data_IF_758476116706
#
_entry.id   IF_758476116706
#
_cell.length_a   1.000
_cell.length_b   1.000
_cell.length_c   1.000
_cell.angle_alpha   90.00
_cell.angle_beta   90.00
_cell.angle_gamma   90.00
#
_symmetry.space_group_name_H-M   'P 1'
#
loop_
_entity.id
_entity.type
_entity.pdbx_description
1 polymer ?
#
# COMPACT_ATOMS: atom_id res chain seq x y z
N UNK A 1 -28.91 66.04 -13.37
CA UNK A 1 -27.39 65.22 -13.21
C UNK A 1 -27.86 64.91 -11.63
N UNK A 2 -27.64 63.57 -11.69
CA UNK A 2 -27.27 62.25 -10.98
C UNK A 2 -26.47 62.24 -9.76
N UNK A 3 -26.77 62.39 -8.36
CA UNK A 3 -26.30 62.41 -7.27
C UNK A 3 -25.63 60.61 -6.85
N UNK A 4 -24.53 60.98 -6.00
CA UNK A 4 -23.74 59.86 -5.93
C UNK A 4 -24.54 58.69 -4.97
N UNK A 5 -24.67 57.42 -4.63
CA UNK A 5 -24.58 56.86 -3.68
C UNK A 5 -24.31 55.01 -3.74
N UNK A 6 -22.85 55.20 -3.32
CA UNK A 6 -22.57 53.86 -3.41
C UNK A 6 -23.37 52.64 -2.67
N UNK A 7 -23.51 51.51 -2.81
CA UNK A 7 -23.38 50.16 -2.05
C UNK A 7 -23.46 49.09 -2.47
N UNK A 8 -22.95 47.77 -2.04
CA UNK A 8 -23.02 46.30 -2.31
C UNK A 8 -23.18 45.39 -3.61
N UNK A 9 -21.35 45.58 -3.99
CA UNK A 9 -20.75 44.09 -4.52
C UNK A 9 -21.09 42.82 -3.18
N UNK A 10 -21.72 41.71 -4.16
CA UNK A 10 -21.53 40.54 -3.21
C UNK A 10 -21.25 39.39 -4.77
N UNK A 11 -19.88 39.22 -4.75
CA UNK A 11 -19.49 38.34 -5.20
C UNK A 11 -19.37 36.99 -4.12
N UNK A 12 -20.33 35.80 -4.28
CA UNK A 12 -20.04 34.82 -2.87
C UNK A 12 -19.05 33.80 -4.06
N UNK A 13 -17.78 34.38 -3.33
CA UNK A 13 -16.73 33.15 -4.05
C UNK A 13 -16.85 31.88 -3.01
N UNK A 14 -17.54 30.62 -3.20
CA UNK A 14 -17.52 29.34 -2.82
C UNK A 14 -16.25 28.98 -2.67
N UNK A 15 -15.22 29.16 -1.97
CA UNK A 15 -13.93 28.34 -1.57
C UNK A 15 -14.02 26.99 -0.40
N UNK A 16 -13.87 26.40 -1.43
CA UNK A 16 -13.85 24.85 -1.03
C UNK A 16 -12.88 24.38 -0.28
N UNK A 17 -12.99 24.50 1.08
CA UNK A 17 -11.68 24.00 1.64
C UNK A 17 -10.64 22.62 1.28
N UNK A 18 -10.29 21.93 0.82
CA UNK A 18 -9.48 20.98 0.33
C UNK A 18 -8.95 20.67 1.43
N UNK A 19 -9.39 20.62 2.78
CA UNK A 19 -8.59 19.93 3.64
C UNK A 19 -6.77 18.47 3.13
N UNK A 20 -6.30 18.72 3.02
CA UNK A 20 -5.69 17.84 2.54
C UNK A 20 -4.89 17.52 3.42
N UNK A 21 -5.16 16.41 4.17
CA UNK A 21 -4.56 15.40 5.58
C UNK A 21 -2.95 15.24 4.41
N UNK A 22 -1.95 16.12 5.56
CA UNK A 22 -0.54 15.81 4.76
C UNK A 22 -0.68 13.99 4.53
N UNK A 23 -0.94 13.37 3.81
CA UNK A 23 -0.12 11.85 3.14
C UNK A 23 1.49 11.98 3.49
N UNK A 24 1.66 11.33 4.36
CA UNK A 24 3.00 10.85 4.43
C UNK A 24 3.28 10.11 3.44
N UNK A 25 4.16 10.15 2.80
CA UNK A 25 4.91 9.22 1.75
C UNK A 25 6.25 8.45 2.89
N UNK A 26 6.07 7.37 2.38
CA UNK A 26 6.75 6.02 3.41
C UNK A 26 8.59 7.12 3.18
N UNK A 27 9.34 7.64 4.80
CA UNK A 27 9.51 8.86 4.43
C UNK A 27 11.04 7.87 4.30
N UNK A 28 11.18 6.77 4.26
CA UNK A 28 12.58 5.93 4.71
C UNK A 28 12.67 4.90 3.46
N UNK A 29 13.22 5.12 1.98
CA UNK A 29 13.76 4.12 1.25
C UNK A 29 14.74 4.48 0.96
N UNK A 30 15.14 3.34 0.46
CA UNK A 30 16.63 2.96 -0.21
C UNK A 30 16.44 2.65 -1.79
N UNK A 31 17.59 3.36 -2.40
CA UNK A 31 17.31 2.98 -3.87
C UNK A 31 18.61 2.29 -4.48
N UNK A 32 18.99 1.41 -5.17
CA UNK A 32 19.71 0.48 -5.85
C UNK A 32 19.36 0.30 -7.06
N UNK A 33 20.49 0.10 -7.70
CA UNK A 33 20.55 -0.45 -9.29
C UNK A 33 20.24 -2.00 -9.28
N UNK A 34 19.46 -2.39 -10.75
CA UNK A 34 19.33 -4.16 -10.65
C UNK A 34 18.83 -4.05 -12.16
N UNK A 35 19.58 -5.07 -13.08
CA UNK A 35 19.18 -5.43 -14.30
C UNK A 35 19.09 -3.97 -15.40
N UNK A 36 20.22 -2.81 -14.72
CA UNK A 36 19.54 -1.63 -15.94
C UNK A 36 18.31 -0.75 -15.35
N UNK A 37 17.90 -1.44 -14.43
CA UNK A 37 16.39 -0.43 -13.76
C UNK A 37 16.97 -0.21 -12.11
N UNK A 38 16.00 0.88 -11.84
CA UNK A 38 16.18 1.36 -10.09
C UNK A 38 15.23 0.71 -9.66
N UNK A 39 15.61 -0.06 -8.47
CA UNK A 39 15.10 -0.35 -7.17
C UNK A 39 14.88 0.43 -6.09
N UNK A 40 13.62 0.41 -5.42
CA UNK A 40 13.15 0.95 -3.78
C UNK A 40 13.19 0.08 -3.00
N UNK A 41 13.37 0.24 -1.91
CA UNK A 41 13.23 -0.65 -0.71
C UNK A 41 13.12 0.17 0.45
N UNK A 42 11.72 -0.40 0.59
CA UNK A 42 11.07 0.20 2.61
C UNK A 42 11.37 -0.93 2.97
N UNK A 43 11.79 -0.63 4.34
CA UNK A 43 11.41 -1.58 5.58
C UNK A 43 9.59 -1.80 5.67
N UNK A 44 9.08 -2.65 6.08
CA UNK A 44 7.73 -2.95 5.89
C UNK A 44 7.17 -2.77 7.05
N UNK A 45 8.00 -2.14 8.42
CA UNK A 45 6.98 -1.22 9.71
C UNK A 45 7.20 0.14 9.19
N UNK A 46 7.56 0.59 8.04
CA UNK A 46 7.54 2.04 7.91
C UNK A 46 6.09 2.36 6.92
N UNK A 47 5.31 1.89 7.29
CA UNK A 47 3.47 2.08 6.50
C UNK A 47 3.30 3.62 7.68
N UNK A 48 2.59 4.26 6.27
CA UNK A 48 1.55 5.67 6.79
C UNK A 48 0.44 5.56 7.93
N UNK A 49 0.09 4.54 7.24
CA UNK A 49 -1.53 3.98 8.54
C UNK A 49 -1.74 2.77 8.49
N UNK A 50 -1.80 2.43 9.65
CA UNK A 50 -3.00 0.67 9.66
C UNK A 50 -4.06 1.10 10.05
N UNK A 51 -5.14 0.23 9.99
CA UNK A 51 -6.22 0.18 10.51
C UNK A 51 -6.40 -1.12 10.85
N UNK A 52 -7.21 -1.30 11.88
CA UNK A 52 -7.46 -0.41 13.42
C UNK A 52 -6.18 0.52 13.46
N UNK A 53 -5.99 1.73 13.87
CA UNK A 53 -4.77 2.07 14.58
C UNK A 53 -3.96 1.01 15.39
N UNK A 54 -4.34 0.23 15.76
CA UNK A 54 -3.45 -1.05 16.72
C UNK A 54 -2.92 -1.62 16.25
N UNK A 55 -2.08 -2.63 17.31
CA UNK A 55 -1.46 -3.51 16.87
C UNK A 55 -1.60 -5.03 16.73
N UNK A 56 -3.65 -5.18 16.18
CA UNK A 56 -4.39 -5.78 16.66
C UNK A 56 -4.55 -6.67 15.44
N UNK A 57 -3.80 -6.76 14.65
CA UNK A 57 -3.69 -7.22 13.10
C UNK A 57 -2.29 -7.46 12.60
N UNK A 58 -2.28 -6.27 12.55
CA UNK A 58 -0.82 -5.82 12.27
C UNK A 58 0.26 -5.60 13.18
N UNK A 59 1.00 -6.45 14.20
CA UNK A 59 2.03 -6.10 15.30
C UNK A 59 3.22 -6.02 14.78
N UNK A 60 4.09 -5.01 15.03
CA UNK A 60 5.36 -4.65 14.67
C UNK A 60 6.29 -5.42 15.71
N UNK A 61 7.15 -6.56 15.60
CA UNK A 61 7.60 -6.77 16.23
C UNK A 61 9.40 -7.00 15.67
N UNK A 62 10.06 -7.09 17.14
CA UNK A 62 11.53 -7.80 16.24
C UNK A 62 11.60 -8.84 16.25
N UNK A 63 12.13 -9.28 15.01
CA UNK A 63 12.24 -10.43 14.38
C UNK A 63 13.73 -11.09 13.88
N UNK A 64 14.35 -12.03 14.30
CA UNK A 64 15.69 -12.06 13.93
C UNK A 64 15.79 -12.06 12.59
N UNK A 65 16.98 -11.13 12.34
CA UNK A 65 17.44 -11.41 10.86
C UNK A 65 16.72 -10.13 10.00
N UNK A 66 15.56 -9.25 10.67
CA UNK A 66 15.30 -8.30 9.92
C UNK A 66 15.86 -7.34 9.83
N UNK A 67 16.29 -5.98 9.00
CA UNK A 67 16.79 -5.47 8.79
C UNK A 67 16.75 -3.96 9.52
N UNK A 68 15.06 -3.78 10.19
CA UNK A 68 14.80 -3.30 10.82
C UNK A 68 13.78 -3.91 11.81
N UNK A 69 12.69 -3.73 11.89
CA UNK A 69 11.69 -4.66 12.51
C UNK A 69 10.76 -5.46 11.40
N UNK A 70 9.88 -6.20 11.89
CA UNK A 70 9.47 -6.91 11.02
C UNK A 70 7.58 -6.62 11.32
N UNK A 71 7.09 -6.62 9.64
CA UNK A 71 5.37 -7.02 10.50
C UNK A 71 5.04 -8.36 10.36
N UNK A 72 4.44 -8.34 11.83
CA UNK A 72 3.65 -9.78 11.94
C UNK A 72 2.10 -9.59 11.55
N UNK A 73 1.63 -10.77 10.98
CA UNK A 73 0.24 -10.58 10.54
C UNK A 73 -0.40 -11.61 11.71
N UNK A 74 -1.21 -10.91 12.17
CA UNK A 74 -2.46 -11.65 12.86
C UNK A 74 -3.81 -11.49 12.54
N UNK A 75 -4.28 -13.06 12.18
CA UNK A 75 -5.82 -13.10 11.88
C UNK A 75 -6.82 -12.09 11.90
N UNK A 76 -7.14 -11.17 10.80
CA UNK A 76 -8.15 -10.29 10.98
C UNK A 76 -8.29 -9.48 9.63
N UNK A 77 -9.43 -8.85 9.76
CA UNK A 77 -9.86 -7.85 8.69
C UNK A 77 -9.11 -6.24 9.11
N UNK A 78 -7.68 -6.71 8.81
CA UNK A 78 -7.05 -5.20 9.21
C UNK A 78 -6.37 -4.56 7.38
N UNK A 79 -6.18 -3.59 7.53
CA UNK A 79 -5.17 -2.71 6.68
C UNK A 79 -3.96 -2.06 6.72
N UNK A 80 -3.18 -2.25 5.97
CA UNK A 80 -1.97 -1.06 6.01
C UNK A 80 -1.62 -0.52 5.28
N UNK A 81 -1.45 0.73 4.92
CA UNK A 81 -0.98 1.41 3.61
C UNK A 81 0.12 2.06 3.81
N UNK A 82 0.75 2.30 2.71
CA UNK A 82 2.05 2.84 2.36
C UNK A 82 1.75 3.78 1.33
N UNK A 83 2.25 5.38 1.57
CA UNK A 83 2.23 6.19 0.31
C UNK A 83 4.13 6.02 0.35
N UNK A 84 4.17 6.13 -0.92
CA UNK A 84 5.45 6.43 -1.95
C UNK A 84 5.98 6.99 -2.78
N UNK A 85 6.75 7.83 -3.09
CA UNK A 85 6.82 8.60 -4.55
C UNK A 85 8.14 8.52 -4.97
N UNK A 86 7.70 7.22 -6.51
CA UNK A 86 8.98 6.64 -7.23
C UNK A 86 9.42 7.93 -8.21
N UNK A 87 9.51 9.42 -7.96
CA UNK A 87 10.22 10.28 -8.91
C UNK A 87 11.44 10.46 -7.69
N UNK A 88 10.90 10.39 -6.83
CA UNK A 88 12.45 10.38 -5.92
C UNK A 88 13.44 9.60 -6.50
N UNK A 89 13.19 8.82 -6.80
CA UNK A 89 14.00 7.75 -6.97
C UNK A 89 14.44 7.59 -8.44
N UNK A 90 13.88 8.60 -9.16
CA UNK A 90 14.26 8.69 -10.85
C UNK A 90 13.20 7.33 -11.86
N UNK A 91 12.69 7.30 -10.74
CA UNK A 91 11.51 6.11 -11.22
C UNK A 91 9.82 7.03 -12.02
N UNK A 92 9.90 6.56 -13.10
CA UNK A 92 8.53 6.82 -13.82
C UNK A 92 7.47 5.87 -13.83
N UNK A 93 5.96 6.72 -13.85
CA UNK A 93 4.95 5.16 -13.82
C UNK A 93 5.00 4.36 -15.34
N UNK A 94 4.77 3.26 -15.05
CA UNK A 94 4.64 1.85 -16.05
C UNK A 94 3.97 0.40 -14.83
N UNK A 95 4.58 -0.24 -15.63
CA UNK A 95 4.87 -1.28 -14.92
C UNK A 95 5.64 -1.97 -13.45
N UNK A 96 5.62 -2.11 -12.47
CA UNK A 96 6.56 -2.31 -11.69
C UNK A 96 6.86 -3.62 -10.98
N UNK A 97 7.57 -4.58 -10.85
CA UNK A 97 7.91 -5.74 -9.94
C UNK A 97 7.90 -5.42 -8.32
N UNK A 98 6.75 -6.34 -7.35
CA UNK A 98 7.02 -6.74 -6.16
C UNK A 98 7.76 -7.70 -5.57
N UNK A 99 8.44 -7.44 -5.36
CA UNK A 99 9.09 -8.69 -3.65
C UNK A 99 9.52 -8.02 -2.27
N UNK A 100 9.37 -9.57 -1.67
CA UNK A 100 9.69 -8.71 0.03
C UNK A 100 10.78 -10.15 0.46
N UNK A 101 10.93 -9.94 1.23
CA UNK A 101 12.22 -10.68 2.14
C UNK A 101 10.94 -11.19 3.30
N UNK A 102 10.64 -12.61 3.33
CA UNK A 102 9.52 -13.17 4.76
C UNK A 102 9.90 -14.08 4.85
N UNK A 103 8.86 -14.58 6.16
CA UNK A 103 8.67 -15.13 6.46
C UNK A 103 7.08 -16.12 6.90
N UNK A 104 7.22 -16.87 5.89
CA UNK A 104 5.63 -17.62 5.17
C UNK A 104 5.93 -19.24 5.21
N UNK A 105 6.04 -19.82 6.08
CA UNK A 105 6.51 -21.20 5.85
C UNK A 105 4.91 -21.97 5.66
N UNK A 106 3.46 -21.57 6.18
CA UNK A 106 2.60 -22.18 5.64
C UNK A 106 1.79 -21.10 4.69
N UNK A 107 2.34 -20.55 3.89
CA UNK A 107 1.97 -19.77 2.54
C UNK A 107 0.33 -19.29 3.37
N UNK A 108 0.69 -18.19 4.09
CA UNK A 108 -0.44 -17.33 4.50
C UNK A 108 -0.31 -16.12 3.62
N UNK A 109 -0.51 -15.61 2.77
CA UNK A 109 -0.54 -14.74 1.93
C UNK A 109 -1.70 -13.69 2.01
N UNK A 110 -1.10 -12.24 1.49
CA UNK A 110 -1.98 -10.96 2.00
C UNK A 110 -2.32 -10.73 0.37
N UNK A 111 -3.49 -9.57 0.26
CA UNK A 111 -3.80 -8.79 -0.93
C UNK A 111 -2.72 -7.80 -1.02
N UNK A 112 -2.12 -7.33 -1.90
CA UNK A 112 -1.22 -6.53 -2.00
C UNK A 112 -1.96 -5.44 -3.24
N UNK A 113 -2.56 -4.26 -2.81
CA UNK A 113 -3.59 -3.49 -4.13
C UNK A 113 -2.89 -2.02 -4.30
N UNK A 114 -2.72 -1.46 -5.46
CA UNK A 114 -2.44 -0.11 -5.48
C UNK A 114 -3.44 0.66 -6.42
N UNK A 115 -3.62 2.15 -6.00
CA UNK A 115 -4.51 2.53 -6.56
C UNK A 115 -4.30 3.00 -7.91
N UNK A 116 -5.43 3.09 -8.69
CA UNK A 116 -5.33 3.23 -10.09
C UNK A 116 -4.65 2.43 -10.63
N UNK A 117 -4.23 0.45 -10.10
CA UNK A 117 -4.03 -0.35 -10.55
C UNK A 117 -4.64 -1.33 -11.52
N UNK A 118 -4.46 -0.93 -13.17
CA UNK A 118 -5.88 -1.62 -13.72
C UNK A 118 -6.85 -2.27 -13.47
N UNK A 119 -8.07 -3.16 -13.78
CA UNK A 119 -8.53 -4.08 -13.51
C UNK A 119 -9.24 -3.80 -12.18
N UNK A 120 -8.56 -2.99 -11.25
CA UNK A 120 -9.04 -2.88 -9.74
C UNK A 120 -10.41 -2.23 -9.49
N UNK A 121 -11.57 -2.59 -9.15
CA UNK A 121 -12.53 -1.72 -8.59
C UNK A 121 -11.97 -0.59 -7.53
N UNK A 122 -12.65 -0.02 -6.69
CA UNK A 122 -12.38 0.59 -5.76
C UNK A 122 -11.98 0.62 -4.81
N UNK A 123 -10.93 0.60 -4.42
CA UNK A 123 -10.43 0.13 -2.57
C UNK A 123 -11.25 0.35 -1.98
N UNK A 124 -11.08 -0.46 -0.93
CA UNK A 124 -12.52 0.08 -0.13
C UNK A 124 -11.25 0.65 1.93
N UNK A 125 -12.00 1.75 1.84
CA UNK A 125 -10.52 2.91 2.74
C UNK A 125 -11.23 2.80 4.35
N UNK A 126 -12.35 1.63 4.41
CA UNK A 126 -12.85 1.95 5.78
C UNK A 126 -13.05 0.46 5.90
N UNK A 127 -13.24 -0.05 7.38
CA UNK A 127 -13.79 -1.39 7.99
C UNK A 127 -15.40 -1.46 7.43
N UNK A 128 -15.63 -2.76 7.62
CA UNK A 128 -15.18 -4.02 7.41
C UNK A 128 -14.29 -4.45 6.05
N UNK A 129 -13.08 -4.54 6.45
CA UNK A 129 -12.38 -4.95 5.16
C UNK A 129 -12.57 -6.53 4.74
N UNK A 130 -12.75 -6.29 3.71
CA UNK A 130 -12.96 -7.69 2.63
C UNK A 130 -11.72 -8.27 2.79
N UNK A 131 -11.68 -9.84 3.01
CA UNK A 131 -10.55 -11.08 2.83
C UNK A 131 -11.14 -12.34 1.80
N UNK A 132 -10.41 -12.08 0.88
CA UNK A 132 -10.78 -13.68 -0.13
C UNK A 132 -11.21 -12.77 -1.49
N UNK A 133 -11.71 -14.07 -2.58
CA UNK A 133 -11.61 -13.81 -3.86
C UNK A 133 -13.47 -13.14 -3.84
N UNK A 134 -14.15 -12.75 -3.09
CA UNK A 134 -15.73 -13.09 -3.58
C UNK A 134 -16.35 -11.50 -3.59
N UNK A 135 -15.20 -10.34 -2.81
CA UNK A 135 -15.56 -9.19 -3.30
C UNK A 135 -13.89 -8.45 -4.35
N UNK A 136 -14.66 -7.89 -5.04
CA UNK A 136 -13.35 -6.93 -5.52
C UNK A 136 -12.60 -5.92 -5.18
N UNK A 137 -11.71 -5.44 -4.74
CA UNK A 137 -10.71 -5.42 -5.91
C UNK A 137 -9.77 -6.54 -5.22
N UNK A 138 -10.71 -7.53 -4.30
CA UNK A 138 -9.51 -8.99 -3.94
C UNK A 138 -9.63 -9.80 -5.01
N UNK A 139 -8.80 -9.75 -6.03
CA UNK A 139 -8.62 -11.41 -7.00
C UNK A 139 -7.14 -11.93 -6.77
N UNK A 140 -7.38 -13.04 -6.41
CA UNK A 140 -6.07 -13.95 -6.42
C UNK A 140 -5.19 -13.88 -7.50
N UNK A 141 -5.61 -14.17 -8.77
CA UNK A 141 -4.90 -14.24 -9.84
C UNK A 141 -4.01 -12.83 -10.23
N UNK A 142 -4.54 -11.70 -9.39
CA UNK A 142 -3.92 -10.70 -9.76
C UNK A 142 -3.24 -9.82 -8.95
N UNK A 143 -3.62 -10.01 -7.30
CA UNK A 143 -3.50 -9.45 -6.31
C UNK A 143 -2.87 -10.17 -4.76
N UNK A 144 -2.95 -11.42 -5.26
CA UNK A 144 -2.57 -11.82 -3.95
C UNK A 144 -1.11 -12.43 -4.25
N UNK A 145 -0.18 -11.89 -3.13
CA UNK A 145 1.00 -11.71 -3.17
C UNK A 145 1.41 -12.91 -2.29
N UNK A 146 2.90 -13.45 -2.47
CA UNK A 146 3.50 -14.57 -1.67
C UNK A 146 3.21 -15.50 -1.64
N UNK A 147 2.31 -16.39 -2.61
CA UNK A 147 1.30 -17.31 -2.46
C UNK A 147 2.33 -18.74 -2.42
N UNK A 148 3.33 -18.70 -1.75
CA UNK A 148 4.42 -20.01 -1.65
C UNK A 148 4.73 -20.55 0.00
N UNK A 149 5.58 -21.02 0.42
CA UNK A 149 6.23 -21.55 1.50
C UNK A 149 7.61 -21.21 1.47
N UNK A 150 8.00 -20.10 1.91
CA UNK A 150 9.50 -19.43 1.94
C UNK A 150 9.65 -18.97 3.26
N UNK A 151 10.77 -19.19 3.99
CA UNK A 151 11.20 -19.04 4.67
C UNK A 151 11.12 -19.69 6.39
N UNK A 152 11.34 -19.30 7.44
CA UNK A 152 11.00 -19.96 8.45
C UNK A 152 11.68 -18.88 9.54
N UNK A 153 11.03 -18.81 11.19
CA UNK A 153 11.15 -18.04 11.90
C UNK A 153 12.97 -17.94 12.03
N UNK A 154 13.61 -16.58 11.88
CA UNK A 154 14.68 -16.44 12.34
C UNK A 154 15.68 -16.68 10.92
N UNK A 155 14.99 -17.11 9.95
CA UNK A 155 15.41 -17.72 8.70
C UNK A 155 14.60 -16.86 7.65
N UNK A 156 14.66 -15.96 6.80
CA UNK A 156 13.93 -15.59 5.89
C UNK A 156 14.54 -15.41 4.33
N UNK A 157 13.92 -15.81 3.60
CA UNK A 157 13.94 -15.59 2.62
C UNK A 157 13.13 -15.05 1.21
N UNK A 158 13.22 -14.58 0.18
CA UNK A 158 12.79 -14.22 -0.95
C UNK A 158 11.56 -14.97 -1.36
N UNK A 159 10.48 -14.13 -1.43
CA UNK A 159 9.23 -14.43 -1.78
C UNK A 159 9.60 -14.26 -3.69
N UNK A 160 9.16 -15.56 -4.33
CA UNK A 160 9.71 -15.43 -5.62
C UNK A 160 10.93 -14.82 -5.97
N UNK A 161 11.76 -16.44 -6.76
CA UNK A 161 13.39 -16.56 -6.71
C UNK A 161 14.17 -15.38 -7.70
N UNK A 162 12.90 -14.42 -8.14
CA UNK A 162 13.71 -13.75 -9.25
C UNK A 162 12.57 -12.53 -9.48
N UNK A 163 12.99 -11.28 -10.13
CA UNK A 163 12.34 -10.17 -10.12
C UNK A 163 11.15 -10.40 -11.16
N UNK A 164 11.52 -11.08 -12.26
CA UNK A 164 10.60 -11.34 -13.12
C UNK A 164 9.68 -12.50 -12.68
N UNK A 165 9.71 -13.22 -11.91
CA UNK A 165 8.38 -13.73 -10.86
C UNK A 165 7.71 -12.69 -9.97
N UNK A 166 8.04 -11.57 -9.83
CA UNK A 166 7.44 -10.67 -8.63
C UNK A 166 6.00 -10.31 -9.04
N UNK A 167 5.33 -9.43 -8.55
CA UNK A 167 4.01 -9.68 -8.32
C UNK A 167 4.05 -8.24 -9.55
N UNK A 168 3.20 -8.26 -10.32
CA UNK A 168 3.20 -6.91 -11.24
C UNK A 168 2.29 -5.85 -10.75
N UNK A 169 2.33 -4.64 -10.85
CA UNK A 169 1.98 -3.54 -10.25
C UNK A 169 1.71 -2.47 -11.14
N UNK A 170 1.08 -1.65 -11.92
CA UNK A 170 0.79 -0.38 -12.68
C UNK A 170 0.77 0.59 -11.35
N UNK A 171 2.16 1.24 -11.67
CA UNK A 171 2.30 2.45 -10.93
C UNK A 171 2.36 4.20 -11.71
N UNK A 172 1.55 4.79 -11.17
CA UNK A 172 1.51 6.23 -11.81
C UNK A 172 2.77 7.54 -11.56
N UNK A 173 3.01 8.32 -12.36
CA UNK A 173 4.55 8.75 -12.16
C UNK A 173 4.13 9.78 -10.69
N UNK A 174 5.01 9.72 -9.87
CA UNK A 174 5.49 10.76 -8.57
C UNK A 174 4.79 9.91 -7.49
N UNK A 175 3.85 9.98 -6.80
CA UNK A 175 3.15 9.43 -5.82
C UNK A 175 2.13 8.44 -5.93
N UNK A 176 2.71 7.45 -5.11
CA UNK A 176 1.48 6.11 -5.29
C UNK A 176 0.89 5.97 -3.58
N UNK A 177 -0.62 5.13 -4.05
CA UNK A 177 -0.85 4.23 -2.42
C UNK A 177 -1.04 2.90 -2.55
N UNK A 178 -0.46 2.14 -1.69
CA UNK A 178 -0.60 0.84 -1.94
C UNK A 178 -1.54 0.63 -0.48
N UNK A 179 -1.42 -0.80 -0.48
CA UNK A 179 -2.26 -1.55 0.54
C UNK A 179 -2.21 -2.92 0.32
N UNK A 180 -1.79 -3.37 1.97
CA UNK A 180 -1.92 -4.80 1.88
C UNK A 180 -3.41 -4.92 3.09
N UNK A 181 -4.00 -6.12 2.81
CA UNK A 181 -5.00 -6.60 3.72
C UNK A 181 -4.52 -8.42 3.74
N UNK A 182 -5.48 -8.64 4.83
CA UNK A 182 -5.65 -9.95 5.43
C UNK A 182 -6.60 -10.78 4.77
N UNK A 183 -5.82 -11.35 3.66
CA UNK A 183 -6.55 -12.91 2.93
C UNK A 183 -7.83 -13.46 3.79
N UNK A 184 -7.84 -13.07 5.64
CA UNK A 184 -8.24 -13.99 5.91
C UNK A 184 -9.55 -12.92 6.46
N UNK A 185 -10.06 -11.62 5.88
CA UNK A 185 -10.73 -10.28 6.25
C UNK A 185 -12.14 -11.28 5.72
N UNK A 186 -13.30 -10.06 6.13
CA UNK A 186 -14.84 -10.65 6.39
C UNK A 186 -15.14 -10.47 5.00
N UNK A 187 -15.65 -11.29 4.53
CA UNK A 187 -16.58 -11.12 3.13
C UNK A 187 -17.97 -10.93 3.20
N UNK A 188 -18.37 -10.91 4.48
CA UNK A 188 -20.11 -10.57 4.70
C UNK A 188 -20.73 -9.43 4.87
N UNK A 189 -19.70 -8.15 3.87
CA UNK A 189 -20.19 -6.82 3.92
C UNK A 189 -20.62 -6.73 2.79
N UNK A 190 -20.45 -7.64 1.70
CA UNK A 190 -20.93 -7.30 0.06
C UNK A 190 -21.95 -8.17 -0.49
#
# INVERSE_FOLDING_TARGET
>A
MLHQSAKRVLFGAFVALLVTTPVYAVKNFKISGYGGGHQIWFEAEDFDQRDPATDQYYTVVDEAGAFGQAIQRDNGPGMIRYTFDISKAGGIGGTWYFWARQINPNNQSDYMLVEGDPGDPEIPTSPPYPGGNEAGPFLNSDDRIFEENVGSPGSWAWGLSNHEEGHTKELQNGENTMYSFDRSGNNSVF
#
